data_IF_332977113014
#
_entry.id   IF_332977113014
#
_cell.length_a   1.000
_cell.length_b   1.000
_cell.length_c   1.000
_cell.angle_alpha   90.00
_cell.angle_beta   90.00
_cell.angle_gamma   90.00
#
_symmetry.space_group_name_H-M   'P 1'
#
loop_
_entity.id
_entity.type
_entity.pdbx_description
1 polymer ?
#
# COMPACT_ATOMS: atom_id res chain seq x y z
N UNK A 1 -23.00 24.82 0.39
CA UNK A 1 -21.48 24.41 0.57
C UNK A 1 -21.69 25.43 1.56
N UNK A 2 -21.45 25.36 2.73
CA UNK A 2 -20.61 26.20 4.00
C UNK A 2 -19.67 26.36 3.87
N UNK A 3 -19.52 27.36 3.89
CA UNK A 3 -17.53 27.45 4.22
C UNK A 3 -16.81 26.96 5.30
N UNK A 4 -17.18 25.64 6.33
CA UNK A 4 -16.47 25.11 6.91
C UNK A 4 -16.12 23.75 5.81
N UNK A 5 -16.83 23.30 4.41
CA UNK A 5 -16.04 22.17 3.99
C UNK A 5 -17.16 20.75 4.35
N UNK A 6 -17.62 21.16 5.39
CA UNK A 6 -17.99 19.60 6.88
C UNK A 6 -19.69 18.95 5.88
N UNK A 7 -19.10 18.35 4.61
CA UNK A 7 -20.42 17.62 4.22
C UNK A 7 -20.83 16.63 4.81
N UNK A 8 -22.26 16.20 4.87
CA UNK A 8 -22.15 14.70 5.83
C UNK A 8 -21.74 13.77 5.01
N UNK A 9 -21.15 12.90 6.11
CA UNK A 9 -20.62 11.10 5.19
C UNK A 9 -21.73 10.63 4.13
N UNK A 10 -23.16 10.96 4.62
CA UNK A 10 -23.79 10.42 3.75
C UNK A 10 -23.46 11.33 1.70
N UNK A 11 -23.63 12.58 2.17
CA UNK A 11 -23.68 13.56 1.12
C UNK A 11 -22.70 12.89 -0.01
N UNK A 12 -21.00 12.57 1.33
CA UNK A 12 -19.84 12.00 0.29
C UNK A 12 -19.96 10.46 -0.48
N UNK A 13 -21.04 9.66 0.16
CA UNK A 13 -21.65 8.31 -0.47
C UNK A 13 -22.10 8.57 -1.80
N UNK A 14 -23.09 10.02 -1.95
CA UNK A 14 -23.86 10.55 -2.85
C UNK A 14 -23.09 10.76 -4.17
N UNK A 15 -21.95 11.55 -3.34
CA UNK A 15 -21.25 11.76 -4.61
C UNK A 15 -20.07 10.84 -5.05
N UNK A 16 -19.92 9.93 -4.14
CA UNK A 16 -19.10 8.52 -4.79
C UNK A 16 -20.16 8.14 -5.93
N UNK A 17 -21.66 7.72 -5.50
CA UNK A 17 -22.27 7.36 -6.54
C UNK A 17 -22.66 7.62 -7.89
N UNK A 18 -22.21 9.29 -7.36
CA UNK A 18 -23.06 10.24 -8.88
C UNK A 18 -21.62 9.90 -9.60
N UNK A 19 -20.33 9.80 -9.07
CA UNK A 19 -19.29 9.72 -9.93
C UNK A 19 -19.24 7.92 -10.78
N UNK A 20 -19.59 7.26 -9.89
CA UNK A 20 -19.63 5.82 -10.01
C UNK A 20 -20.61 5.69 -11.79
N UNK A 21 -21.89 6.69 -11.59
CA UNK A 21 -23.20 6.57 -12.62
C UNK A 21 -22.45 7.18 -13.74
N UNK A 22 -21.81 8.35 -13.20
CA UNK A 22 -21.70 9.46 -14.31
C UNK A 22 -20.06 9.21 -15.34
N UNK A 23 -19.19 8.19 -14.88
CA UNK A 23 -17.80 8.49 -15.17
C UNK A 23 -17.44 6.26 -15.66
N UNK A 24 -17.36 6.46 -17.13
CA UNK A 24 -17.16 4.50 -17.16
C UNK A 24 -15.88 4.52 -16.84
N UNK A 25 -15.69 3.08 -16.21
CA UNK A 25 -14.51 2.83 -15.43
C UNK A 25 -14.19 3.28 -14.08
N UNK A 26 -14.80 4.17 -13.74
CA UNK A 26 -14.91 5.00 -12.23
C UNK A 26 -16.00 3.87 -11.56
N UNK A 27 -15.47 2.70 -10.26
CA UNK A 27 -15.74 2.06 -9.53
C UNK A 27 -15.66 2.99 -7.95
N UNK A 28 -16.29 2.47 -7.10
CA UNK A 28 -16.24 3.10 -5.68
C UNK A 28 -15.16 3.36 -4.87
N UNK A 29 -13.98 2.16 -5.13
CA UNK A 29 -12.63 2.77 -4.99
C UNK A 29 -12.01 3.84 -5.49
N UNK A 30 -12.11 4.08 -6.92
CA UNK A 30 -11.88 4.98 -8.11
C UNK A 30 -12.68 6.38 -7.54
N UNK A 31 -13.73 6.46 -7.08
CA UNK A 31 -14.77 7.61 -6.89
C UNK A 31 -14.03 7.89 -5.63
N UNK A 32 -13.86 7.23 -4.67
CA UNK A 32 -13.46 7.97 -3.18
C UNK A 32 -11.99 8.66 -3.42
N UNK A 33 -11.34 7.72 -4.47
CA UNK A 33 -10.26 8.25 -4.50
C UNK A 33 -10.12 9.59 -5.34
N UNK A 34 -11.56 10.34 -6.35
CA UNK A 34 -10.99 10.88 -6.79
C UNK A 34 -11.89 12.46 -5.91
N UNK A 35 -12.14 11.98 -5.29
CA UNK A 35 -12.92 12.76 -4.05
C UNK A 35 -12.07 13.34 -3.11
N UNK A 36 -11.06 12.43 -2.90
CA UNK A 36 -9.98 12.52 -2.01
C UNK A 36 -9.00 13.51 -2.24
N UNK A 37 -8.82 13.85 -3.16
CA UNK A 37 -7.96 15.39 -4.15
C UNK A 37 -8.43 16.07 -3.83
N UNK A 38 -8.79 16.99 -4.05
CA UNK A 38 -9.97 18.19 -4.14
C UNK A 38 -10.26 18.14 -2.64
N UNK A 39 -10.68 17.17 -1.69
CA UNK A 39 -11.23 17.51 -0.41
C UNK A 39 -10.48 16.77 0.87
N UNK A 40 -8.83 16.90 0.80
CA UNK A 40 -7.78 15.57 1.50
C UNK A 40 -8.60 16.18 3.10
N UNK A 41 -8.79 17.45 3.16
CA UNK A 41 -8.68 18.11 4.66
C UNK A 41 -9.80 16.87 5.12
N UNK A 42 -11.08 16.43 4.45
CA UNK A 42 -11.90 16.32 4.78
C UNK A 42 -12.85 14.78 4.13
N UNK A 43 -11.97 14.06 3.27
CA UNK A 43 -12.14 12.80 2.58
C UNK A 43 -11.37 12.05 2.59
N UNK A 44 -11.15 11.07 3.22
CA UNK A 44 -9.75 10.36 3.17
C UNK A 44 -10.12 9.91 1.69
N UNK A 45 -9.06 9.00 1.39
CA UNK A 45 -8.90 7.83 0.61
C UNK A 45 -9.04 6.63 1.30
N UNK A 46 -10.31 5.96 1.04
CA UNK A 46 -10.21 4.46 2.02
C UNK A 46 -9.76 3.34 1.30
N UNK A 47 -8.24 3.78 1.71
CA UNK A 47 -7.26 2.52 1.35
C UNK A 47 -7.50 0.95 2.35
N UNK A 48 -6.80 -0.08 1.91
CA UNK A 48 -6.71 -0.98 2.17
C UNK A 48 -6.41 -0.92 4.11
N UNK A 49 -5.13 -0.43 4.17
CA UNK A 49 -4.22 -0.18 5.11
C UNK A 49 -4.50 0.58 5.76
N UNK A 50 -5.54 1.87 5.51
CA UNK A 50 -6.75 2.67 6.14
C UNK A 50 -7.31 1.60 7.13
N UNK A 51 -8.39 0.89 6.53
CA UNK A 51 -8.84 0.00 6.74
C UNK A 51 -8.70 -0.73 7.95
N UNK A 52 -7.77 -1.49 8.05
CA UNK A 52 -6.71 -2.20 8.23
C UNK A 52 -6.59 -2.02 9.77
N UNK A 53 -6.15 -0.73 9.56
CA UNK A 53 -5.66 -0.10 11.31
C UNK A 53 -6.49 0.43 11.72
N UNK A 54 -7.48 1.19 11.24
CA UNK A 54 -9.19 1.83 12.29
C UNK A 54 -9.87 0.59 12.71
N UNK A 55 -9.23 -0.72 12.18
CA UNK A 55 -10.39 -1.97 12.12
C UNK A 55 -9.34 -2.97 13.25
N UNK A 56 -8.43 -2.64 13.78
CA UNK A 56 -6.87 -3.42 13.83
C UNK A 56 -7.40 -4.40 15.16
N UNK A 57 -6.65 -5.81 15.10
CA UNK A 57 -6.89 -6.47 16.05
C UNK A 57 -5.65 -7.23 16.42
N UNK A 58 -5.10 -8.02 17.52
CA UNK A 58 -4.16 -7.93 17.65
C UNK A 58 -3.90 -10.18 16.56
N UNK A 59 -5.23 -10.46 16.19
CA UNK A 59 -5.13 -11.95 15.59
C UNK A 59 -5.06 -11.88 14.10
N UNK A 60 -5.43 -11.13 13.49
CA UNK A 60 -5.15 -10.80 12.54
C UNK A 60 -4.89 -9.82 11.67
N UNK A 61 -4.33 -8.76 12.25
CA UNK A 61 -3.30 -7.44 12.33
C UNK A 61 -3.63 -6.71 10.92
N UNK A 62 -2.58 -7.05 10.04
CA UNK A 62 -2.46 -6.28 8.87
C UNK A 62 -3.19 -7.12 8.11
N UNK A 63 -2.85 -8.77 8.06
CA UNK A 63 -3.75 -9.37 7.78
C UNK A 63 -4.93 -9.77 7.37
N UNK A 64 -5.88 -8.92 7.95
CA UNK A 64 -7.39 -8.98 8.30
C UNK A 64 -7.75 -8.63 6.04
N UNK A 65 -8.87 -9.93 6.42
CA UNK A 65 -9.32 -10.03 5.28
C UNK A 65 -10.65 -9.00 5.42
N UNK A 66 -10.86 -8.30 4.15
CA UNK A 66 -12.51 -7.75 3.90
C UNK A 66 -12.83 -7.12 2.67
N UNK A 67 -14.12 -6.88 2.83
CA UNK A 67 -14.56 -6.87 1.12
C UNK A 67 -14.86 -5.23 1.34
N UNK A 68 -15.15 -4.17 0.56
CA UNK A 68 -15.55 -3.13 0.59
C UNK A 68 -16.83 -3.24 0.21
N UNK A 69 -17.97 -2.26 1.21
CA UNK A 69 -19.00 -2.55 1.17
C UNK A 69 -19.15 -0.58 1.65
N UNK A 70 -20.68 -0.48 1.52
CA UNK A 70 -21.18 0.83 1.53
C UNK A 70 -20.92 1.47 3.09
N UNK A 71 -21.33 0.64 4.01
CA UNK A 71 -21.06 0.88 5.18
C UNK A 71 -19.65 0.39 5.97
N UNK A 72 -18.93 0.04 5.02
CA UNK A 72 -17.47 0.34 5.56
C UNK A 72 -16.76 1.69 5.33
N UNK A 73 -17.28 2.18 4.05
CA UNK A 73 -16.73 3.61 3.61
C UNK A 73 -17.30 4.36 4.70
N UNK A 74 -18.70 4.70 4.70
CA UNK A 74 -19.67 5.44 5.91
C UNK A 74 -18.52 5.04 7.04
N UNK A 75 -18.49 4.26 7.76
CA UNK A 75 -17.89 3.99 9.04
C UNK A 75 -15.93 4.31 8.93
N UNK A 76 -15.66 3.65 7.59
CA UNK A 76 -14.33 4.72 7.85
C UNK A 76 -13.82 6.28 8.11
N UNK A 77 -14.94 6.47 7.02
CA UNK A 77 -14.89 7.91 6.62
C UNK A 77 -15.12 8.92 8.25
N UNK A 78 -16.29 8.40 8.55
CA UNK A 78 -16.76 8.81 9.75
C UNK A 78 -15.47 8.71 10.91
N UNK A 79 -14.75 7.51 11.54
CA UNK A 79 -13.58 7.56 12.21
C UNK A 79 -12.53 8.71 11.80
N UNK A 80 -12.21 9.08 10.14
CA UNK A 80 -11.42 9.48 10.24
C UNK A 80 -11.47 10.73 10.67
N UNK A 81 -12.88 11.31 10.33
CA UNK A 81 -12.99 12.48 10.33
C UNK A 81 -13.52 12.85 12.11
N UNK A 82 -13.09 12.02 12.86
CA UNK A 82 -13.15 12.10 14.24
C UNK A 82 -11.90 12.44 14.59
N UNK A 83 -10.80 11.08 14.54
CA UNK A 83 -9.44 11.08 14.42
C UNK A 83 -9.31 12.98 14.07
N UNK A 84 -9.06 12.74 12.81
CA UNK A 84 -8.45 14.50 12.08
C UNK A 84 -9.11 15.74 12.81
N UNK A 85 -10.12 15.66 13.50
CA UNK A 85 -11.41 16.59 14.11
C UNK A 85 -10.28 16.65 15.78
N UNK A 86 -10.06 15.58 16.48
CA UNK A 86 -9.51 15.37 17.63
C UNK A 86 -8.02 15.42 17.75
N UNK A 87 -6.94 15.57 16.84
CA UNK A 87 -5.40 15.87 16.51
C UNK A 87 -5.25 16.93 15.71
N UNK A 88 -6.37 18.04 15.19
CA UNK A 88 -6.25 18.92 14.71
C UNK A 88 -5.31 18.72 13.56
N UNK A 89 -5.87 17.32 12.38
CA UNK A 89 -4.84 17.37 11.58
C UNK A 89 -6.25 17.05 10.27
N UNK A 90 -5.39 17.33 8.70
CA UNK A 90 -6.11 16.79 7.58
C UNK A 90 -6.63 15.09 7.45
N UNK A 91 -7.68 15.00 6.81
CA UNK A 91 -8.14 13.26 6.80
C UNK A 91 -6.99 12.33 5.68
N UNK A 92 -5.73 13.71 5.28
CA UNK A 92 -4.89 12.77 3.86
C UNK A 92 -3.55 12.09 5.45
N UNK A 93 -3.94 13.55 6.28
CA UNK A 93 -2.61 13.04 7.37
C UNK A 93 -2.81 11.16 7.62
N UNK A 94 -3.90 11.18 8.01
CA UNK A 94 -4.65 9.93 8.94
C UNK A 94 -4.50 8.70 7.71
N UNK A 95 -4.54 9.14 6.87
CA UNK A 95 -4.47 8.46 5.53
C UNK A 95 -3.17 7.78 5.84
N UNK A 96 -2.25 9.07 5.81
CA UNK A 96 -0.38 8.97 5.38
C UNK A 96 0.24 7.54 6.55
N UNK A 97 -0.35 8.20 7.65
CA UNK A 97 0.12 7.27 8.74
C UNK A 97 -0.18 6.08 9.08
N UNK A 98 -1.27 5.65 8.22
CA UNK A 98 -1.82 4.09 7.88
C UNK A 98 -1.05 3.43 7.14
N UNK A 99 -0.18 4.37 6.01
CA UNK A 99 0.32 3.40 5.24
C UNK A 99 1.30 4.12 5.63
N UNK A 100 2.06 4.59 6.21
CA UNK A 100 3.69 4.12 7.66
C UNK A 100 3.65 3.08 8.18
N UNK A 101 2.62 3.00 8.85
CA UNK A 101 2.32 1.93 9.94
C UNK A 101 2.29 0.54 9.25
N UNK A 102 1.91 0.20 8.36
CA UNK A 102 1.94 -1.29 7.48
C UNK A 102 2.98 -0.99 7.24
N UNK A 103 3.93 -0.68 6.29
CA UNK A 103 4.99 -0.62 5.95
C UNK A 103 6.11 -0.53 6.96
N UNK A 104 6.03 -0.20 8.02
CA UNK A 104 6.91 -0.75 9.47
C UNK A 104 6.34 -1.79 10.20
N UNK A 105 4.86 -2.53 10.08
CA UNK A 105 4.84 -3.55 10.70
C UNK A 105 5.32 -4.96 9.75
N UNK A 106 4.95 -4.55 8.16
CA UNK A 106 5.96 -5.43 7.06
C UNK A 106 7.64 -5.51 7.26
N UNK A 107 8.19 -4.46 7.53
CA UNK A 107 9.48 -4.14 7.77
C UNK A 107 9.90 -5.55 8.99
N UNK A 108 9.28 -5.18 10.33
CA UNK A 108 9.70 -6.22 11.82
C UNK A 108 9.36 -7.19 11.24
N UNK A 109 8.06 -7.70 10.26
CA UNK A 109 7.70 -8.85 10.57
C UNK A 109 9.50 -9.85 9.76
N UNK A 110 9.37 -9.13 8.91
CA UNK A 110 10.60 -9.31 8.03
C UNK A 110 11.78 -9.94 8.64
N UNK A 111 12.21 -8.75 9.37
CA UNK A 111 13.32 -8.88 10.68
C UNK A 111 13.30 -10.24 11.02
N UNK A 112 12.35 -10.17 11.62
CA UNK A 112 11.74 -11.24 12.80
C UNK A 112 12.07 -12.76 12.30
N UNK A 113 11.05 -12.67 10.92
CA UNK A 113 11.50 -13.53 10.21
C UNK A 113 12.91 -14.34 9.32
N UNK A 114 13.63 -13.29 8.92
CA UNK A 114 14.96 -13.14 8.75
C UNK A 114 15.91 -13.41 9.70
N UNK A 115 15.74 -13.12 10.62
CA UNK A 115 16.26 -13.70 12.00
C UNK A 115 16.07 -15.35 12.70
N UNK A 116 14.45 -15.29 12.61
CA UNK A 116 14.25 -16.98 12.19
C UNK A 116 14.68 -17.89 11.28
N UNK A 117 14.86 -17.17 10.59
CA UNK A 117 15.04 -18.47 9.83
C UNK A 117 17.07 -18.24 9.66
N UNK A 118 17.62 -17.47 10.30
CA UNK A 118 19.25 -17.40 10.14
C UNK A 118 19.52 -18.12 11.62
N UNK A 119 18.52 -18.45 12.40
CA UNK A 119 18.50 -18.95 13.48
C UNK A 119 18.32 -20.62 13.19
N UNK A 120 17.55 -20.99 12.31
CA UNK A 120 16.86 -22.02 12.30
C UNK A 120 17.23 -23.07 10.86
N UNK A 121 17.70 -22.70 10.21
CA UNK A 121 17.63 -23.04 8.32
C UNK A 121 19.28 -22.91 8.12
N UNK A 122 20.22 -23.76 7.86
CA UNK A 122 21.00 -24.10 7.18
C UNK A 122 20.87 -24.34 6.04
N UNK A 123 20.00 -23.66 4.92
CA UNK A 123 20.47 -24.12 3.75
C UNK A 123 19.57 -24.06 2.87
N UNK A 124 18.12 -23.93 2.80
CA UNK A 124 16.79 -24.09 1.71
C UNK A 124 16.73 -22.81 1.15
N UNK A 125 16.67 -22.55 -0.11
CA UNK A 125 16.07 -21.30 -0.56
C UNK A 125 14.50 -20.97 -0.68
N UNK A 126 13.83 -20.13 0.14
CA UNK A 126 12.20 -20.25 0.10
C UNK A 126 11.71 -19.13 -0.68
N UNK A 127 10.55 -19.33 -2.23
CA UNK A 127 10.13 -18.59 -2.42
C UNK A 127 8.74 -18.42 -1.71
N UNK A 128 8.62 -16.70 -1.69
CA UNK A 128 7.46 -16.17 -1.10
C UNK A 128 6.89 -15.22 -1.72
N UNK A 129 5.76 -15.00 -2.34
CA UNK A 129 4.82 -14.32 -2.96
C UNK A 129 5.36 -12.42 -3.55
N UNK A 130 5.39 -12.99 -4.45
CA UNK A 130 5.87 -11.44 -5.53
C UNK A 130 6.99 -10.70 -5.66
N UNK A 131 8.15 -10.77 -4.29
CA UNK A 131 9.20 -10.43 -4.97
C UNK A 131 10.44 -11.34 -4.61
N UNK A 132 10.90 -11.82 -6.05
CA UNK A 132 11.76 -12.71 -6.21
C UNK A 132 12.84 -11.97 -5.81
N UNK A 133 13.75 -12.47 -4.07
CA UNK A 133 14.82 -11.71 -3.55
C UNK A 133 15.92 -12.96 -4.25
N UNK A 134 16.72 -12.27 -4.95
CA UNK A 134 18.15 -14.17 -5.55
C UNK A 134 18.98 -12.82 -4.26
N UNK A 135 19.40 -14.44 -3.78
CA UNK A 135 20.93 -14.24 -3.20
C UNK A 135 22.05 -14.03 -3.83
N UNK A 136 22.51 -12.54 -3.77
CA UNK A 136 23.83 -12.45 -4.62
C UNK A 136 24.77 -12.94 -3.40
N UNK A 137 25.66 -13.82 -4.51
CA UNK A 137 27.15 -14.21 -3.41
C UNK A 137 27.98 -13.20 -3.60
N UNK A 138 27.94 -12.80 -2.32
CA UNK A 138 29.71 -11.97 -2.15
C UNK A 138 30.90 -12.13 -2.66
N UNK A 139 31.04 -12.10 -3.38
CA UNK A 139 32.57 -12.11 -3.76
C UNK A 139 32.80 -10.65 -1.98
N UNK A 140 34.18 -11.61 -1.68
CA UNK A 140 34.41 -10.93 -0.44
C UNK A 140 34.77 -9.32 -0.44
N UNK A 141 34.05 -8.39 -0.27
CA UNK A 141 34.50 -7.04 0.16
C UNK A 141 34.77 -6.59 1.58
N UNK A 142 35.58 -6.98 2.30
CA UNK A 142 36.32 -6.95 3.05
C UNK A 142 36.29 -5.32 3.73
N UNK A 143 35.40 -5.27 4.92
CA UNK A 143 35.14 -4.39 5.24
C UNK A 143 34.30 -4.40 6.96
N UNK A 144 35.30 -4.42 8.18
CA UNK A 144 34.69 -4.49 9.41
C UNK A 144 33.39 -3.03 9.33
N UNK A 145 32.67 -4.08 10.36
CA UNK A 145 30.90 -3.75 10.19
C UNK A 145 30.23 -4.17 9.53
N UNK A 146 29.17 -5.16 9.85
CA UNK A 146 27.91 -5.52 9.23
C UNK A 146 26.67 -4.42 8.80
N UNK A 147 27.23 -3.46 8.07
CA UNK A 147 25.84 -2.83 7.22
C UNK A 147 25.59 -3.18 6.13
N UNK A 148 24.30 -4.11 6.65
CA UNK A 148 23.64 -4.84 5.09
C UNK A 148 23.10 -3.93 4.27
N UNK A 149 23.59 -3.32 3.41
CA UNK A 149 23.34 -2.31 2.29
C UNK A 149 22.20 -3.08 1.81
N UNK A 150 20.88 -3.23 2.20
CA UNK A 150 20.06 -3.56 1.17
C UNK A 150 20.26 -2.39 -0.40
N UNK A 151 20.50 -2.17 -1.18
CA UNK A 151 20.20 -1.64 -2.27
C UNK A 151 18.47 -2.48 -2.98
N UNK A 152 17.70 -1.73 -2.91
CA UNK A 152 16.31 -1.82 -3.44
C UNK A 152 16.22 -1.75 -4.74
N UNK A 153 16.35 -2.79 -5.70
CA UNK A 153 16.37 -2.48 -7.03
C UNK A 153 14.74 -2.65 -7.84
N UNK A 154 14.40 -1.68 -7.82
CA UNK A 154 13.09 -1.14 -8.20
C UNK A 154 12.98 -1.48 -9.78
N UNK A 155 12.77 -2.61 -10.18
CA UNK A 155 12.49 -3.10 -11.56
C UNK A 155 11.24 -2.56 -12.33
N UNK A 156 11.43 -1.46 -13.20
CA UNK A 156 9.78 -0.86 -13.51
C UNK A 156 9.13 -1.65 -14.68
N UNK A 157 8.28 -2.34 -14.15
CA UNK A 157 7.53 -2.73 -15.43
C UNK A 157 7.55 -4.08 -16.23
N UNK A 158 6.46 -5.23 -16.40
CA UNK A 158 6.71 -5.98 -16.87
C UNK A 158 6.60 -5.32 -18.85
N UNK A 159 8.06 -5.86 -19.33
CA UNK A 159 8.01 -5.74 -20.80
C UNK A 159 8.47 -7.54 -21.44
N UNK A 160 7.80 -8.07 -21.84
CA UNK A 160 8.04 -9.32 -22.08
C UNK A 160 9.25 -9.06 -23.40
N UNK A 161 10.71 -9.65 -23.07
CA UNK A 161 11.54 -9.49 -24.48
C UNK A 161 10.84 -10.81 -25.58
N UNK A 162 10.34 -10.13 -26.29
CA UNK A 162 10.56 -10.97 -27.54
C UNK A 162 11.51 -10.75 -28.10
N UNK A 163 12.12 -12.26 -28.40
CA UNK A 163 13.03 -12.98 -28.94
C UNK A 163 13.13 -11.97 -30.42
N UNK A 164 14.27 -11.30 -30.50
CA UNK A 164 15.06 -11.23 -31.57
C UNK A 164 16.09 -11.82 -31.74
N UNK A 165 15.48 -13.05 -32.91
CA UNK A 165 16.86 -13.51 -33.39
C UNK A 165 18.13 -12.89 -34.34
N UNK A 166 18.79 -12.99 -33.56
CA UNK A 166 20.42 -12.90 -34.32
C UNK A 166 20.33 -13.63 -35.73
N UNK A 167 19.51 -12.67 -37.04
CA UNK A 167 20.62 -13.17 -38.30
C UNK A 167 21.29 -12.51 -38.60
N UNK A 168 22.72 -13.46 -38.56
CA UNK A 168 23.79 -12.51 -38.90
C UNK A 168 24.37 -13.02 -40.18
N UNK A 169 24.32 -11.95 -41.12
CA UNK A 169 24.14 -11.46 -42.61
C UNK A 169 25.79 -11.15 -42.50
N UNK A 170 26.93 -11.38 -42.72
CA UNK A 170 28.59 -10.65 -43.38
C UNK A 170 27.85 -9.86 -44.59
N UNK A 171 28.27 -8.57 -44.49
CA UNK A 171 28.64 -7.91 -45.45
C UNK A 171 29.64 -8.18 -46.18
N UNK A 172 30.05 -8.76 -47.45
CA UNK A 172 31.22 -8.51 -48.11
C UNK A 172 30.76 -7.86 -49.53
#
# INVERSE_FOLDING_TARGET
>A
MDETGTGRVEDIIEAMRILENGLSGVKRARANLLLSIPFYKTVPFCSRELYRWLNWDEETGWAKQFKWTEDRFKQTIGTVRELARKFEVDAVAVEKVSFVLERNGLIERFKTESITRSVFDEGRPVTTLNTAVRRVSGRKVGIEKEEVAMKQIYTPGGISPRVLAEDTRTLT
#
